data_IF_940340233538
#
_entry.id   IF_940340233538
#
_cell.length_a   1.000
_cell.length_b   1.000
_cell.length_c   1.000
_cell.angle_alpha   90.00
_cell.angle_beta   90.00
_cell.angle_gamma   90.00
#
_symmetry.space_group_name_H-M   'P 1'
#
loop_
_entity.id
_entity.type
_entity.pdbx_description
1 polymer ?
#
# COMPACT_ATOMS: atom_id res chain seq x y z
N UNK A 1 -7.47 -3.91 3.76
CA UNK A 1 -7.63 -2.99 2.78
C UNK A 1 -6.60 -1.63 3.98
N UNK A 2 -5.26 -1.26 3.35
CA UNK A 2 -3.95 -0.40 4.03
C UNK A 2 -4.49 0.87 3.26
N UNK A 3 -4.13 2.36 4.80
CA UNK A 3 -3.90 3.01 3.73
C UNK A 3 -2.02 3.45 4.12
N UNK A 4 -1.07 3.57 3.08
CA UNK A 4 0.22 4.22 3.16
C UNK A 4 0.11 5.31 2.62
N UNK A 5 0.65 6.44 3.60
CA UNK A 5 0.75 7.94 3.38
C UNK A 5 1.79 8.39 3.96
N UNK A 6 2.76 8.87 2.77
CA UNK A 6 4.52 9.08 2.81
C UNK A 6 4.46 10.71 3.38
N UNK A 7 4.51 10.78 4.36
CA UNK A 7 5.00 12.21 4.57
C UNK A 7 6.18 12.65 4.04
N UNK A 8 6.81 13.42 3.00
CA UNK A 8 7.94 13.58 2.57
C UNK A 8 8.71 14.91 2.29
N UNK A 9 9.94 15.08 2.62
CA UNK A 9 10.33 16.12 2.32
C UNK A 9 11.55 16.28 1.27
N UNK A 10 11.25 14.95 0.33
CA UNK A 10 11.97 15.04 -0.83
C UNK A 10 11.14 15.65 -1.87
N UNK A 11 11.38 16.04 -3.07
CA UNK A 11 11.29 16.86 -4.28
C UNK A 11 10.50 15.40 -5.01
N UNK A 12 9.70 14.37 -4.62
CA UNK A 12 9.58 13.17 -5.45
C UNK A 12 8.58 13.48 -6.20
N UNK A 13 8.80 13.34 -7.60
CA UNK A 13 7.98 13.39 -9.12
C UNK A 13 7.09 11.92 -9.01
N UNK A 14 6.80 12.40 -10.24
CA UNK A 14 5.74 11.05 -10.95
C UNK A 14 6.36 9.90 -10.81
N UNK A 15 7.55 9.36 -11.40
CA UNK A 15 8.43 8.40 -11.27
C UNK A 15 8.27 7.67 -10.07
N UNK A 16 9.44 8.65 -8.97
CA UNK A 16 9.12 7.97 -7.67
C UNK A 16 7.84 7.29 -6.89
N UNK A 17 6.97 8.47 -6.97
CA UNK A 17 5.48 7.85 -6.28
C UNK A 17 5.00 6.54 -6.80
N UNK A 18 5.26 6.72 -8.24
CA UNK A 18 4.29 5.31 -9.16
C UNK A 18 5.55 4.06 -9.00
N UNK A 19 6.53 4.37 -8.75
CA UNK A 19 7.19 3.24 -8.67
C UNK A 19 7.27 2.31 -6.65
N UNK A 20 7.20 3.94 -5.95
CA UNK A 20 6.57 3.52 -4.32
C UNK A 20 5.34 3.02 -4.67
N UNK A 21 4.24 3.11 -4.60
CA UNK A 21 2.81 2.85 -5.03
C UNK A 21 3.03 1.25 -5.37
N UNK A 22 3.49 1.59 -6.76
CA UNK A 22 3.60 -0.22 -7.19
C UNK A 22 4.27 -1.07 -6.18
N UNK A 23 5.15 -0.78 -6.22
CA UNK A 23 5.64 -1.73 -5.07
C UNK A 23 5.28 -2.22 -4.06
N UNK A 24 4.34 -0.96 -2.98
CA UNK A 24 3.73 -1.52 -2.19
C UNK A 24 2.31 -1.71 -1.99
N UNK A 25 2.14 -1.70 -3.00
CA UNK A 25 0.55 -2.48 -3.54
C UNK A 25 0.70 -4.17 -4.28
N UNK A 26 1.92 -4.49 -5.00
CA UNK A 26 2.36 -6.14 -5.11
C UNK A 26 2.49 -6.43 -4.29
N UNK A 27 2.98 -6.20 -3.12
CA UNK A 27 3.82 -6.91 -2.46
C UNK A 27 2.89 -7.06 -0.79
N UNK A 28 1.89 -5.95 -0.73
CA UNK A 28 0.79 -6.12 -0.02
C UNK A 28 0.21 -7.30 -0.36
N UNK A 29 -0.74 -6.69 -1.73
CA UNK A 29 -1.61 -7.88 -2.47
C UNK A 29 -0.95 -9.60 -2.67
N UNK A 30 0.14 -9.70 -2.71
CA UNK A 30 0.72 -11.12 -2.62
C UNK A 30 1.14 -11.42 -1.12
N UNK A 31 1.77 -10.72 0.04
CA UNK A 31 1.73 -11.35 1.30
C UNK A 31 0.18 -11.50 2.05
N UNK A 32 -0.34 -10.30 2.00
CA UNK A 32 -2.01 -10.67 2.35
C UNK A 32 -2.91 -11.11 1.47
N UNK A 33 -2.76 -11.79 0.32
CA UNK A 33 -3.36 -12.40 -0.57
C UNK A 33 -4.64 -11.60 -0.77
N UNK A 34 -4.56 -10.27 -0.59
CA UNK A 34 -5.36 -9.38 -0.71
C UNK A 34 -5.51 -8.89 -2.79
N UNK A 35 -6.65 -8.22 -2.89
CA UNK A 35 -6.82 -7.85 -3.74
C UNK A 35 -6.10 -6.19 -4.54
N UNK A 36 -5.33 -6.42 -5.06
CA UNK A 36 -4.45 -4.96 -5.57
C UNK A 36 -5.35 -3.96 -5.17
N UNK A 37 -6.39 -3.45 -5.79
CA UNK A 37 -7.24 -2.22 -5.70
C UNK A 37 -7.64 -1.96 -4.30
N UNK A 38 -7.54 -2.67 -3.29
CA UNK A 38 -8.08 -2.05 -2.30
C UNK A 38 -6.64 -1.46 -1.19
N UNK A 39 -5.46 -1.22 -1.94
CA UNK A 39 -4.29 -0.81 -1.31
C UNK A 39 -4.25 0.93 -1.43
N UNK A 40 -4.48 1.53 -1.19
CA UNK A 40 -4.69 3.00 -0.86
C UNK A 40 -2.90 3.73 -0.57
N UNK A 41 -2.53 4.06 -1.63
CA UNK A 41 -1.02 4.94 -1.31
C UNK A 41 -1.37 6.10 -1.74
N UNK A 42 -0.61 6.89 -0.82
CA UNK A 42 -0.85 8.68 -0.56
C UNK A 42 0.62 9.15 -0.36
N UNK A 43 0.61 10.61 -0.60
CA UNK A 43 2.12 11.48 -0.86
C UNK A 43 1.83 12.86 -0.12
N UNK A 44 2.14 13.15 0.43
CA UNK A 44 2.00 14.41 1.08
C UNK A 44 3.41 15.05 1.39
N UNK A 45 2.87 16.45 0.30
CA UNK A 45 4.37 16.62 0.32
C UNK A 45 4.74 17.87 1.18
N UNK A 46 5.32 17.91 2.80
CA UNK A 46 5.36 18.80 3.66
C UNK A 46 6.74 19.91 3.35
N UNK A 47 7.09 19.93 2.08
CA UNK A 47 8.67 20.79 2.14
C UNK A 47 7.84 22.61 2.19
N UNK A 48 6.52 22.51 1.69
CA UNK A 48 6.17 23.63 1.49
C UNK A 48 5.04 23.83 3.06
N UNK A 49 4.53 23.23 4.25
CA UNK A 49 4.64 23.24 5.28
C UNK A 49 5.44 24.22 6.12
N UNK A 50 5.00 25.24 7.32
CA UNK A 50 5.88 25.41 8.30
C UNK A 50 6.50 24.95 8.51
N UNK A 51 8.09 24.86 8.92
CA UNK A 51 9.25 24.09 9.79
C UNK A 51 7.93 24.33 11.25
N UNK A 52 7.96 25.14 11.77
CA UNK A 52 7.48 25.48 13.26
C UNK A 52 6.61 24.57 13.70
N UNK A 53 6.09 23.95 12.95
CA UNK A 53 4.55 23.28 12.93
C UNK A 53 4.73 21.65 13.58
N UNK A 54 6.46 21.26 12.81
CA UNK A 54 6.67 20.17 13.61
C UNK A 54 7.92 19.86 14.21
N UNK A 55 7.82 19.08 15.35
CA UNK A 55 8.32 18.70 16.27
C UNK A 55 8.43 17.29 16.39
N UNK A 56 9.56 17.41 16.52
CA UNK A 56 10.61 15.82 17.58
C UNK A 56 11.39 15.53 17.86
N UNK A 57 10.92 15.15 19.33
CA UNK A 57 11.65 15.30 20.62
C UNK A 57 11.96 16.31 21.07
N UNK A 58 11.05 17.88 21.12
CA UNK A 58 11.08 18.99 21.27
C UNK A 58 11.81 20.01 19.85
N UNK A 59 12.35 19.09 19.13
CA UNK A 59 12.81 20.37 18.36
C UNK A 59 11.93 20.22 16.89
N UNK A 60 12.58 21.44 16.66
CA UNK A 60 11.67 21.92 15.14
C UNK A 60 12.53 20.89 13.87
N UNK A 61 11.62 20.06 13.11
CA UNK A 61 12.50 19.15 12.44
C UNK A 61 11.22 18.73 11.86
N UNK A 62 12.04 18.62 9.99
CA UNK A 62 10.37 18.02 9.04
C UNK A 62 11.21 16.44 8.93
N UNK A 63 10.63 15.52 8.67
CA UNK A 63 10.92 14.35 8.70
C UNK A 63 10.48 13.17 7.18
N UNK A 64 10.94 12.83 6.60
CA UNK A 64 9.99 11.74 5.91
C UNK A 64 9.27 10.26 6.84
N UNK A 65 8.50 10.26 6.42
CA UNK A 65 7.50 9.63 7.46
C UNK A 65 6.52 8.42 6.91
N UNK A 66 6.32 7.61 6.94
CA UNK A 66 4.96 6.28 6.92
C UNK A 66 4.35 6.36 7.68
N UNK A 67 3.14 6.77 7.23
CA UNK A 67 1.79 6.48 8.23
C UNK A 67 1.31 5.26 7.32
N UNK A 68 0.95 3.90 8.52
CA UNK A 68 0.22 3.19 7.67
C UNK A 68 -1.35 2.48 8.68
N UNK A 69 -1.89 3.55 8.27
CA UNK A 69 -3.55 2.89 8.88
C UNK A 69 -4.07 1.72 7.98
N UNK A 70 -4.31 0.54 9.02
CA UNK A 70 -4.65 -0.67 8.54
C UNK A 70 -6.18 -1.30 9.35
N UNK A 71 -6.93 -2.40 8.59
CA UNK A 71 -7.38 -3.01 9.19
C UNK A 71 -7.54 -3.60 10.14
N UNK A 72 -7.80 -3.53 11.55
CA UNK A 72 -7.48 -4.42 12.84
C UNK A 72 -7.88 -5.80 12.49
N UNK A 73 -6.25 -6.41 12.91
CA UNK A 73 -6.88 -7.85 12.38
C UNK A 73 -6.29 -8.54 13.83
N UNK A 74 -6.19 -9.87 13.78
CA UNK A 74 -5.89 -10.92 14.93
C UNK A 74 -4.90 -11.07 15.60
N UNK A 75 -3.64 -9.71 15.48
CA UNK A 75 -2.75 -9.59 16.32
C UNK A 75 -1.36 -10.56 15.20
N UNK A 76 -0.86 -9.02 14.63
CA UNK A 76 0.66 -9.53 14.08
C UNK A 76 1.21 -9.75 15.54
N UNK A 77 2.85 -10.23 14.94
CA UNK A 77 3.74 -10.61 16.30
C UNK A 77 4.43 -9.41 16.23
N UNK A 78 5.79 -9.06 17.11
CA UNK A 78 6.79 -8.13 16.91
C UNK A 78 7.46 -8.27 15.90
N UNK A 79 8.31 -9.64 15.11
CA UNK A 79 8.93 -9.99 14.32
C UNK A 79 8.11 -9.68 12.72
N UNK A 80 7.03 -9.84 13.25
CA UNK A 80 6.18 -9.57 11.56
C UNK A 80 5.70 -8.17 11.47
N UNK A 81 6.10 -7.34 12.50
CA UNK A 81 5.66 -6.19 12.67
C UNK A 81 7.61 -4.96 12.06
N UNK A 82 8.53 -6.08 12.57
CA UNK A 82 9.61 -5.66 12.37
C UNK A 82 9.97 -6.28 10.64
N UNK A 83 9.79 -7.10 10.15
CA UNK A 83 9.96 -7.36 8.84
C UNK A 83 9.01 -6.81 8.05
N UNK A 84 7.96 -6.36 8.05
CA UNK A 84 6.80 -5.27 7.32
C UNK A 84 7.62 -4.10 7.35
N UNK A 85 8.02 -3.72 8.61
CA UNK A 85 8.52 -2.42 8.48
C UNK A 85 10.01 -1.86 7.52
N UNK A 86 10.60 -2.50 7.93
CA UNK A 86 12.20 -2.88 6.97
C UNK A 86 11.56 -3.20 5.92
N UNK A 87 11.17 -3.84 5.22
CA UNK A 87 10.26 -4.41 3.78
C UNK A 87 10.03 -2.86 3.29
N UNK A 88 9.28 -2.04 3.69
CA UNK A 88 8.80 -0.80 3.55
C UNK A 88 9.84 0.27 3.59
N UNK A 89 11.09 0.05 4.18
CA UNK A 89 11.98 1.30 4.55
C UNK A 89 13.15 0.76 3.49
N UNK A 90 13.06 -0.62 2.65
CA UNK A 90 14.10 -0.78 1.38
C UNK A 90 13.31 -0.40 0.33
N UNK A 91 11.60 -0.42 0.20
CA UNK A 91 10.98 -0.09 -0.98
C UNK A 91 11.10 1.44 -1.37
N UNK A 92 11.19 2.09 0.08
CA UNK A 92 11.20 3.88 0.38
C UNK A 92 12.61 3.92 -0.35
N UNK A 93 13.77 3.58 0.16
CA UNK A 93 15.13 3.25 -0.32
C UNK A 93 15.58 3.37 -1.99
N UNK A 94 14.92 2.20 -2.60
CA UNK A 94 14.88 2.00 -3.88
C UNK A 94 14.42 2.89 -4.54
N UNK A 95 13.29 3.52 -4.31
CA UNK A 95 12.23 4.49 -5.11
C UNK A 95 12.90 5.92 -5.02
N UNK A 96 13.43 5.82 -4.42
CA UNK A 96 13.85 7.83 -4.07
C UNK A 96 15.90 7.58 -4.65
N UNK A 97 16.32 6.49 -4.87
CA UNK A 97 17.69 6.56 -5.10
C UNK A 97 18.43 7.52 -5.81
N UNK A 98 17.58 7.61 -6.84
CA UNK A 98 18.23 8.81 -8.03
C UNK A 98 17.52 10.26 -7.50
N UNK A 99 16.77 10.52 -6.40
CA UNK A 99 16.70 11.83 -6.10
C UNK A 99 18.15 12.39 -5.42
N UNK A 100 18.06 13.96 -5.87
CA UNK A 100 19.12 15.04 -5.51
C UNK A 100 18.45 15.23 -4.17
N UNK A 101 19.47 14.62 -3.21
CA UNK A 101 19.41 15.04 -1.51
C UNK A 101 20.43 14.48 -0.52
N UNK A 102 20.90 15.43 0.06
CA UNK A 102 21.81 14.43 1.18
C UNK A 102 20.98 13.51 1.71
N UNK A 103 21.97 11.59 1.55
CA UNK A 103 21.78 10.89 2.77
C UNK A 103 20.78 10.99 3.57
N UNK A 104 20.75 11.64 4.58
CA UNK A 104 20.35 12.06 5.75
C UNK A 104 18.79 13.12 5.27
N UNK A 105 18.36 13.40 4.11
CA UNK A 105 17.51 13.98 3.71
C UNK A 105 16.50 13.04 3.11
N UNK A 106 17.19 11.57 2.61
CA UNK A 106 16.90 10.67 1.86
C UNK A 106 16.49 9.75 3.21
N UNK A 107 16.37 9.82 4.52
CA UNK A 107 15.96 8.52 5.10
C UNK A 107 14.70 8.89 5.69
N UNK A 108 14.16 7.77 6.03
CA UNK A 108 12.54 7.14 6.44
C UNK A 108 12.43 7.49 7.43
N UNK A 109 12.66 7.81 8.28
CA UNK A 109 13.03 8.54 9.63
C UNK A 109 11.89 7.80 10.82
N UNK A 110 10.67 7.46 9.76
CA UNK A 110 9.78 7.50 10.91
C UNK A 110 8.55 6.28 10.38
N UNK A 111 8.17 5.11 11.01
CA UNK A 111 7.32 4.08 9.78
C UNK A 111 6.37 4.03 11.46
N UNK A 112 5.31 3.94 11.13
CA UNK A 112 4.24 3.79 12.30
C UNK A 112 2.95 2.84 11.26
N UNK A 113 2.92 1.64 11.84
CA UNK A 113 1.80 0.91 11.60
C UNK A 113 0.81 0.73 12.79
N UNK A 114 -0.81 1.34 12.54
CA UNK A 114 -1.77 1.74 13.01
C UNK A 114 -2.63 0.85 13.09
N UNK A 115 -3.46 0.12 13.78
CA UNK A 115 -4.56 -0.57 13.60
C UNK A 115 -5.91 0.07 13.65
N UNK A 116 -6.69 1.11 12.68
CA UNK A 116 -8.04 1.57 12.89
C UNK A 116 -9.04 1.92 12.27
N UNK A 117 -9.11 0.60 11.20
CA UNK A 117 -10.18 0.60 10.70
C UNK A 117 -11.02 -1.10 11.39
N UNK A 118 -12.07 -0.31 11.50
CA UNK A 118 -13.10 -1.57 12.22
C UNK A 118 -13.99 -1.89 10.53
N UNK A 119 -14.53 -0.96 10.05
CA UNK A 119 -14.77 -1.12 8.67
C UNK A 119 -14.51 -0.37 7.33
N UNK A 120 -15.18 -1.20 6.20
CA UNK A 120 -14.39 -0.53 4.96
C UNK A 120 -15.15 -0.80 3.75
N UNK A 121 -15.77 0.23 3.32
CA UNK A 121 -16.65 0.39 2.46
C UNK A 121 -16.02 1.25 1.02
N UNK A 122 -15.11 0.25 0.20
CA UNK A 122 -14.65 0.85 -0.79
C UNK A 122 -15.26 0.34 -2.16
N UNK A 123 -15.61 1.61 -2.89
CA UNK A 123 -15.64 0.99 -4.69
C UNK A 123 -16.58 0.55 -4.86
N UNK A 124 -17.56 0.18 -3.95
CA UNK A 124 -19.07 -0.41 -4.09
C UNK A 124 -19.46 -1.75 -3.20
N UNK A 125 -18.29 -1.91 -2.59
CA UNK A 125 -17.78 -3.23 -1.53
C UNK A 125 -17.74 -3.52 -0.17
N UNK A 126 -18.35 -3.68 0.84
CA UNK A 126 -18.18 -4.06 1.43
C UNK A 126 -16.86 -4.83 1.77
N UNK A 127 -15.75 -4.70 2.34
CA UNK A 127 -14.34 -5.41 2.38
C UNK A 127 -14.55 -6.56 3.38
N UNK A 128 -14.06 -7.93 3.66
CA UNK A 128 -13.92 -8.62 4.59
C UNK A 128 -13.03 -8.25 5.38
N UNK A 129 -13.15 -9.10 6.68
CA UNK A 129 -11.94 -9.40 7.52
C UNK A 129 -10.59 -9.99 7.07
N UNK A 130 -9.50 -9.09 7.49
CA UNK A 130 -8.36 -9.73 7.01
C UNK A 130 -8.53 -11.56 7.23
N UNK A 131 -7.99 -11.77 6.16
CA UNK A 131 -8.05 -13.54 6.14
C UNK A 131 -8.76 -14.13 5.06
N UNK A 132 -10.33 -13.53 5.40
CA UNK A 132 -11.34 -13.54 4.35
C UNK A 132 -11.43 -13.23 2.89
N UNK A 133 -10.09 -13.29 2.19
CA UNK A 133 -10.18 -12.43 0.95
C UNK A 133 -10.53 -13.22 -0.42
N UNK A 134 -10.07 -14.72 -0.08
CA UNK A 134 -10.34 -15.76 -0.97
C UNK A 134 -11.88 -16.26 -1.01
N UNK A 135 -12.70 -16.42 -0.22
CA UNK A 135 -13.63 -16.66 -0.15
C UNK A 135 -14.33 -15.31 -0.54
N UNK A 136 -14.13 -14.12 -0.41
CA UNK A 136 -14.95 -13.15 -0.44
C UNK A 136 -14.79 -12.71 -1.78
N UNK A 137 -13.52 -13.00 -2.50
CA UNK A 137 -13.09 -12.26 -3.98
C UNK A 137 -14.53 -14.01 -4.51
N UNK A 138 -14.43 -14.75 -4.32
CA UNK A 138 -14.83 -16.07 -5.25
C UNK A 138 -16.69 -15.46 -5.47
N UNK A 139 -17.39 -15.09 -4.00
CA UNK A 139 -18.55 -14.57 -4.36
C UNK A 139 -19.02 -13.75 -4.60
N UNK A 140 -17.82 -12.49 -5.01
CA UNK A 140 -17.82 -11.25 -5.88
C UNK A 140 -17.48 -11.14 -7.29
N UNK A 141 -17.04 -12.22 -7.56
CA UNK A 141 -16.46 -12.14 -8.96
C UNK A 141 -17.79 -11.99 -10.30
N UNK A 142 -19.21 -12.22 -10.17
CA UNK A 142 -19.88 -11.34 -10.79
C UNK A 142 -20.56 -10.39 -10.96
N UNK A 143 -19.77 -9.59 -10.21
CA UNK A 143 -20.43 -8.41 -9.95
C UNK A 143 -18.71 -7.71 -10.56
N UNK A 144 -17.62 -7.84 -9.82
CA UNK A 144 -16.73 -7.43 -10.35
C UNK A 144 -16.42 -7.52 -12.25
N UNK A 145 -16.77 -8.85 -12.80
CA UNK A 145 -17.02 -9.05 -13.89
C UNK A 145 -17.78 -7.87 -14.59
N UNK A 146 -18.93 -7.25 -13.85
CA UNK A 146 -19.99 -6.72 -14.42
C UNK A 146 -19.33 -4.89 -14.68
N UNK A 147 -18.58 -5.00 -13.75
CA UNK A 147 -17.92 -3.37 -13.42
C UNK A 147 -17.17 -3.02 -14.75
N UNK A 148 -16.68 -4.61 -14.65
CA UNK A 148 -15.44 -4.61 -16.03
C UNK A 148 -15.57 -4.30 -16.95
N UNK A 149 -16.79 -5.23 -17.73
CA UNK A 149 -17.99 -4.76 -18.42
C UNK A 149 -18.64 -3.38 -19.19
N UNK A 150 -18.34 -2.87 -17.94
CA UNK A 150 -19.08 -1.18 -18.06
C UNK A 150 -18.02 -0.50 -18.09
N UNK A 151 -16.99 -0.92 -18.03
CA UNK A 151 -15.68 0.21 -18.34
C UNK A 151 -14.92 0.58 -17.63
N UNK A 152 -15.26 0.04 -16.19
CA UNK A 152 -14.61 0.36 -14.75
C UNK A 152 -12.71 0.27 -14.85
N UNK A 153 -11.95 0.56 -14.80
CA UNK A 153 -10.55 0.40 -15.43
C UNK A 153 -10.01 -0.40 -14.24
N UNK A 154 -9.93 -0.20 -13.19
CA UNK A 154 -10.11 -0.92 -11.95
C UNK A 154 -10.77 -2.18 -11.36
N UNK A 155 -11.31 -2.42 -11.84
CA UNK A 155 -12.51 -3.70 -12.18
C UNK A 155 -12.16 -4.84 -13.16
N UNK A 156 -11.49 -3.88 -14.22
CA UNK A 156 -10.65 -4.89 -15.41
C UNK A 156 -9.23 -5.15 -15.39
N UNK A 157 -8.55 -4.37 -14.39
CA UNK A 157 -7.22 -4.61 -14.01
C UNK A 157 -7.68 -5.80 -12.46
N UNK A 158 -8.72 -6.00 -12.07
CA UNK A 158 -8.55 -6.60 -11.18
C UNK A 158 -9.17 -8.31 -11.56
N UNK A 159 -10.06 -8.38 -12.56
CA UNK A 159 -10.56 -9.25 -13.33
C UNK A 159 -9.38 -10.47 -13.83
N UNK A 160 -8.37 -9.75 -14.70
CA UNK A 160 -7.15 -9.62 -14.83
C UNK A 160 -6.14 -10.34 -13.78
N UNK A 161 -6.53 -10.35 -12.44
CA UNK A 161 -5.46 -10.53 -11.55
C UNK A 161 -5.78 -11.69 -11.21
N UNK A 162 -7.61 -11.45 -10.65
CA UNK A 162 -7.99 -13.00 -10.39
C UNK A 162 -7.89 -13.93 -11.32
N UNK A 163 -7.67 -13.90 -12.91
CA UNK A 163 -7.17 -14.76 -13.71
C UNK A 163 -5.45 -15.58 -13.37
N UNK A 164 -4.80 -14.50 -12.71
CA UNK A 164 -3.39 -14.80 -13.06
C UNK A 164 -3.03 -15.12 -11.19
N UNK A 165 -3.66 -14.71 -10.57
CA UNK A 165 -3.39 -15.81 -9.15
C UNK A 165 -4.32 -16.78 -8.69
N UNK A 166 -3.41 -17.81 -8.49
CA UNK A 166 -4.13 -19.47 -7.92
C UNK A 166 -4.60 -19.37 -6.95
N UNK A 167 -4.41 -18.26 -5.86
CA UNK A 167 -5.29 -18.41 -4.32
C UNK A 167 -7.00 -17.74 -4.92
N UNK A 168 -6.70 -17.30 -5.51
CA UNK A 168 -8.40 -16.49 -6.03
C UNK A 168 -8.87 -17.55 -7.23
N UNK A 169 -8.30 -18.88 -7.86
CA UNK A 169 -9.14 -19.40 -8.64
C UNK A 169 -8.59 -19.20 -10.19
N UNK A 170 -7.45 -18.85 -9.94
CA UNK A 170 -6.82 -18.58 -11.54
C UNK A 170 -6.13 -19.28 -12.01
N UNK A 171 -6.04 -19.74 -13.50
CA UNK A 171 -5.32 -20.97 -14.03
C UNK A 171 -3.77 -20.51 -13.87
N UNK A 172 -3.02 -21.60 -13.12
CA UNK A 172 -1.25 -21.30 -12.71
C UNK A 172 -0.83 -21.76 -14.42
N UNK A 173 -0.94 -21.92 -15.13
CA UNK A 173 -0.39 -21.94 -16.59
C UNK A 173 -0.05 -20.76 -18.06
N UNK A 174 0.34 -20.17 -17.05
CA UNK A 174 1.28 -18.82 -18.16
C UNK A 174 3.09 -18.77 -17.80
N UNK A 175 4.05 -19.50 -17.38
CA UNK A 175 5.24 -19.39 -17.68
C UNK A 175 6.19 -20.75 -17.76
N UNK A 176 6.18 -20.78 -19.15
CA UNK A 176 6.63 -21.77 -19.58
C UNK A 176 7.10 -21.80 -20.87
N UNK A 177 7.70 -20.56 -21.57
CA UNK A 177 7.83 -20.48 -22.93
C UNK A 177 9.42 -18.65 -23.33
#
# INVERSE_FOLDING_TARGET
MPTYEFHHILPLGRPQKANLARLITDWHATTFKAPIFIVNCRFVDIRAANTQDFWVGGHELKTNKLMIALRSGTGRTEDQYKSITMKLVSFWNESIKDVQASQQEKELKDVFVMGVFDSAYERGFFLPMPGEFEPWVAGNQPEFQKLADGGDAVFKDLVLEIQERPEFGGNSQASSK
#
